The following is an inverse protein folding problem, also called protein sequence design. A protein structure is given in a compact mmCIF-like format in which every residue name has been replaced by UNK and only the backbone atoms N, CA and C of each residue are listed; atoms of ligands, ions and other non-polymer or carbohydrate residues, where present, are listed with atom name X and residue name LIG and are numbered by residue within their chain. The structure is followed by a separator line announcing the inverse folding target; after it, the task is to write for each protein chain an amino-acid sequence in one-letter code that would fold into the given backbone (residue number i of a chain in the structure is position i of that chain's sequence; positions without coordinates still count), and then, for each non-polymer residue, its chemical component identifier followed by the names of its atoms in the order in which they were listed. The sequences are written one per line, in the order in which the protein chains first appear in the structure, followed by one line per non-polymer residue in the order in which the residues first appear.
data_IF_209047731938
#
_entry.id   IF_209047731938
#
_cell.length_a   1.000
_cell.length_b   1.000
_cell.length_c   1.000
_cell.angle_alpha   90.00
_cell.angle_beta   90.00
_cell.angle_gamma   90.00
#
_symmetry.space_group_name_H-M   'P 1'
#
loop_
_entity.id
_entity.type
_entity.pdbx_description
1 polymer ?
#
# COMPACT_ATOMS: atom_id res chain seq x y z
N UNK A 1 49.74 31.36 -4.08
CA UNK A 1 48.46 31.62 -4.88
C UNK A 1 48.22 29.73 -5.01
N UNK A 2 48.67 28.86 -4.65
CA UNK A 2 48.29 27.45 -5.02
C UNK A 2 47.70 26.54 -4.07
N UNK A 3 48.17 27.35 -2.48
CA UNK A 3 47.23 26.85 -1.09
C UNK A 3 46.11 27.44 -1.17
N UNK A 4 45.73 28.71 -1.61
CA UNK A 4 44.73 29.18 -1.19
C UNK A 4 43.39 28.38 -2.21
N UNK A 5 44.21 27.67 -3.49
CA UNK A 5 43.51 27.41 -4.55
C UNK A 5 42.75 25.94 -3.55
N UNK A 6 43.89 25.18 -3.15
CA UNK A 6 44.35 23.95 -2.97
C UNK A 6 42.78 23.83 -1.57
N UNK A 7 42.53 25.18 -0.79
CA UNK A 7 41.70 25.28 0.17
C UNK A 7 40.73 25.33 -0.62
N UNK A 8 40.30 26.57 -1.62
CA UNK A 8 38.80 26.60 -2.14
C UNK A 8 38.04 25.55 -2.68
N UNK A 9 39.25 24.35 -3.60
CA UNK A 9 38.47 23.47 -3.96
C UNK A 9 38.37 21.99 -3.14
N UNK A 10 39.14 22.00 -1.42
CA UNK A 10 38.54 21.08 -0.37
C UNK A 10 37.23 21.79 -0.22
N UNK A 11 36.85 22.79 -0.03
CA UNK A 11 35.39 23.26 0.94
C UNK A 11 34.45 23.49 -0.40
N UNK A 12 34.58 23.45 -1.69
CA UNK A 12 33.39 23.01 -2.41
C UNK A 12 33.20 21.72 -2.57
N UNK A 13 34.18 20.57 -1.97
CA UNK A 13 34.09 19.30 -1.89
C UNK A 13 33.06 18.76 -0.69
N UNK A 14 33.61 19.42 0.35
CA UNK A 14 33.19 19.48 1.30
C UNK A 14 31.27 19.56 1.51
N UNK A 15 31.14 21.11 0.67
CA UNK A 15 30.01 21.24 0.58
C UNK A 15 29.14 20.58 -0.61
N UNK A 16 29.48 19.88 -1.17
CA UNK A 16 28.79 18.84 -2.21
C UNK A 16 28.84 17.92 -1.70
N UNK A 17 29.71 17.16 -0.72
CA UNK A 17 28.95 16.20 -0.40
C UNK A 17 27.94 16.03 1.01
N UNK A 18 28.29 17.43 1.56
CA UNK A 18 27.28 17.73 2.91
C UNK A 18 25.89 17.56 2.11
N UNK A 19 25.60 18.72 0.78
CA UNK A 19 24.33 18.35 0.23
C UNK A 19 24.27 17.58 -0.20
N UNK A 20 24.92 16.41 -0.94
CA UNK A 20 24.46 14.69 -1.17
C UNK A 20 23.98 14.37 -0.14
N UNK A 21 24.91 14.39 1.08
CA UNK A 21 24.40 13.88 2.30
C UNK A 21 22.99 14.16 2.42
N UNK A 22 23.02 15.42 3.13
CA UNK A 22 21.34 16.41 3.13
C UNK A 22 20.55 15.46 2.00
N UNK A 23 20.71 15.61 1.28
CA UNK A 23 19.54 15.28 -0.31
C UNK A 23 19.27 13.53 -0.07
N UNK A 24 20.08 12.57 0.13
CA UNK A 24 20.13 11.25 0.98
C UNK A 24 19.45 11.31 2.27
N UNK A 25 19.38 11.71 2.90
CA UNK A 25 18.92 11.91 4.77
C UNK A 25 17.64 12.48 4.14
N UNK A 26 17.22 13.64 3.82
CA UNK A 26 15.96 13.51 3.22
C UNK A 26 14.92 12.59 2.43
N UNK A 27 15.91 11.85 1.45
CA UNK A 27 15.16 10.86 0.70
C UNK A 27 14.84 9.60 1.64
N UNK A 28 15.49 9.08 2.59
CA UNK A 28 15.68 8.31 3.70
C UNK A 28 14.59 8.34 4.18
N UNK A 29 14.46 9.89 4.90
CA UNK A 29 13.31 10.54 5.75
C UNK A 29 12.16 10.24 5.42
N UNK A 30 11.76 10.95 3.84
CA UNK A 30 10.80 10.41 3.04
C UNK A 30 10.20 9.15 2.52
N UNK A 31 11.34 7.81 3.10
CA UNK A 31 11.06 6.31 3.20
C UNK A 31 10.76 5.87 4.47
N UNK A 32 10.32 6.73 5.33
CA UNK A 32 10.12 6.11 6.58
C UNK A 32 8.79 6.05 6.23
N UNK A 33 8.22 4.22 6.38
CA UNK A 33 6.81 4.20 6.28
C UNK A 33 6.50 4.49 7.81
N UNK A 34 4.95 4.81 7.82
CA UNK A 34 4.60 5.42 9.40
C UNK A 34 4.28 3.73 9.82
N UNK A 35 4.62 3.64 11.14
CA UNK A 35 4.58 2.52 12.06
C UNK A 35 3.07 2.16 12.10
N UNK A 36 2.83 1.07 12.30
CA UNK A 36 1.32 0.31 12.37
C UNK A 36 1.41 -0.08 13.84
N UNK A 37 0.40 0.72 14.05
CA UNK A 37 -0.05 0.63 15.67
C UNK A 37 -0.83 -0.24 16.22
N UNK A 38 -2.07 -0.73 14.94
CA UNK A 38 -3.56 -1.06 15.31
C UNK A 38 -3.51 -1.40 13.91
N UNK A 39 -4.51 -2.81 13.99
CA UNK A 39 -4.74 -4.00 13.24
C UNK A 39 -6.69 -3.94 13.11
N UNK A 40 -6.73 -3.72 12.11
CA UNK A 40 -8.05 -4.44 11.74
C UNK A 40 -8.94 -5.29 11.12
N UNK A 41 -9.52 -6.00 10.97
CA UNK A 41 -10.12 -6.50 10.01
C UNK A 41 -11.46 -6.59 9.26
N UNK A 42 -11.81 -7.09 7.54
CA UNK A 42 -12.94 -6.59 7.46
C UNK A 42 -13.05 -8.05 6.37
N UNK A 43 -14.25 -8.67 7.43
CA UNK A 43 -14.10 -10.11 6.15
C UNK A 43 -15.67 -9.51 5.49
N UNK A 44 -15.49 -9.68 4.20
CA UNK A 44 -16.41 -9.17 2.85
C UNK A 44 -16.78 -10.63 2.20
N UNK A 45 -17.98 -10.74 1.97
CA UNK A 45 -18.70 -11.31 0.78
C UNK A 45 -19.09 -10.74 -0.19
N UNK A 46 -18.75 -11.66 -1.31
CA UNK A 46 -19.11 -10.99 -2.74
C UNK A 46 -19.89 -11.77 -3.48
N UNK A 47 -21.16 -11.40 -3.54
CA UNK A 47 -22.52 -12.08 -3.70
C UNK A 47 -22.69 -13.57 -3.25
N UNK A 48 -22.55 -13.80 -2.14
CA UNK A 48 -22.62 -15.10 -1.30
C UNK A 48 -21.50 -16.22 -1.34
N UNK A 49 -20.38 -15.38 -2.24
CA UNK A 49 -18.73 -16.24 -2.01
C UNK A 49 -18.03 -15.78 -1.43
N UNK A 50 -17.34 -16.45 -0.65
CA UNK A 50 -16.08 -16.67 0.68
C UNK A 50 -14.70 -16.34 -0.78
N UNK A 51 -14.26 -15.77 -0.51
CA UNK A 51 -13.32 -15.35 -1.75
C UNK A 51 -11.71 -16.49 -1.99
N UNK A 52 -12.46 -17.18 -2.54
CA UNK A 52 -11.33 -18.45 -3.17
C UNK A 52 -9.90 -17.96 -4.16
N UNK A 53 -9.75 -16.90 -3.10
CA UNK A 53 -8.95 -16.41 -4.45
C UNK A 53 -7.62 -16.50 -4.29
N UNK A 54 -7.00 -17.20 -3.27
CA UNK A 54 -5.52 -17.60 -3.55
C UNK A 54 -4.91 -18.61 -4.24
N UNK A 55 -6.06 -19.39 -4.37
CA UNK A 55 -5.83 -19.98 -5.87
C UNK A 55 -5.78 -19.73 -7.15
N UNK A 56 -7.08 -18.40 -7.11
CA UNK A 56 -6.74 -17.80 -8.38
C UNK A 56 -5.97 -17.00 -8.88
N UNK A 57 -4.93 -16.22 -7.88
CA UNK A 57 -3.68 -15.69 -7.96
C UNK A 57 -3.14 -16.01 -8.38
N UNK A 58 -2.80 -17.80 -7.87
CA UNK A 58 -1.86 -18.97 -8.25
C UNK A 58 -1.41 -18.84 -9.68
N UNK A 59 -3.36 -19.59 -10.14
CA UNK A 59 -3.56 -19.72 -11.31
C UNK A 59 -3.13 -18.86 -12.70
N UNK A 60 -3.73 -17.79 -12.32
CA UNK A 60 -3.74 -16.72 -13.19
C UNK A 60 -4.81 -16.34 -13.88
N UNK A 61 -6.11 -16.93 -13.81
CA UNK A 61 -7.17 -17.10 -14.15
C UNK A 61 -7.92 -15.91 -14.24
N UNK A 62 -7.49 -15.01 -13.73
CA UNK A 62 -8.37 -13.75 -12.95
C UNK A 62 -7.56 -12.88 -14.18
N UNK A 63 -6.82 -12.97 -14.99
CA UNK A 63 -6.23 -12.40 -16.14
C UNK A 63 -5.73 -11.40 -15.63
N UNK A 64 -5.77 -9.87 -15.95
CA UNK A 64 -5.57 -8.91 -15.46
C UNK A 64 -6.52 -7.73 -14.83
N UNK A 65 -6.10 -6.97 -13.96
CA UNK A 65 -6.41 -6.70 -13.18
C UNK A 65 -6.92 -4.97 -13.30
N UNK A 66 -8.00 -4.03 -13.30
CA UNK A 66 -8.13 -3.15 -13.69
C UNK A 66 -6.96 -1.69 -14.37
N UNK A 67 -5.78 -1.96 -13.17
CA UNK A 67 -4.52 -1.12 -13.64
C UNK A 67 -3.88 -2.08 -14.75
N UNK A 68 -4.64 -2.74 -15.73
CA UNK A 68 -3.16 -3.40 -16.77
C UNK A 68 -2.27 -4.66 -16.03
N UNK A 69 -2.09 -4.60 -14.52
CA UNK A 69 -1.43 -5.62 -13.88
C UNK A 69 -2.25 -7.22 -13.90
N UNK A 70 -1.40 -8.45 -14.71
CA UNK A 70 -1.64 -9.50 -14.23
C UNK A 70 -1.81 -10.07 -12.89
N UNK A 71 -3.58 -10.65 -12.45
CA UNK A 71 -3.57 -10.94 -11.22
C UNK A 71 -3.17 -12.10 -11.10
N UNK A 72 -1.70 -12.45 -10.92
CA UNK A 72 -1.44 -13.44 -10.83
C UNK A 72 0.84 -13.58 -9.89
N UNK A 73 0.50 -14.03 -8.94
CA UNK A 73 1.74 -14.48 -8.56
C UNK A 73 3.10 -15.00 -9.67
N UNK A 74 2.99 -15.10 -10.90
CA UNK A 74 4.32 -15.75 -11.30
C UNK A 74 4.96 -14.19 -11.40
N UNK A 75 6.03 -13.98 -11.31
CA UNK A 75 7.26 -13.10 -11.39
C UNK A 75 7.19 -11.90 -10.31
N UNK A 76 5.89 -12.04 -9.43
CA UNK A 76 5.92 -10.92 -7.88
C UNK A 76 6.81 -10.72 -7.41
N UNK A 77 7.16 -10.14 -6.93
CA UNK A 77 8.85 -10.37 -5.82
C UNK A 77 8.29 -10.61 -4.10
N UNK A 78 9.54 -11.48 -3.79
CA UNK A 78 9.08 -11.19 -2.08
C UNK A 78 9.84 -9.93 -1.82
N UNK A 79 8.91 -9.12 -1.54
CA UNK A 79 9.50 -7.32 -1.11
C UNK A 79 10.26 -7.36 0.08
N UNK A 80 10.06 -8.76 1.12
CA UNK A 80 10.61 -9.08 2.28
C UNK A 80 11.24 -10.13 2.99
N UNK A 81 12.41 -10.59 3.57
CA UNK A 81 12.87 -11.89 3.82
C UNK A 81 13.37 -11.73 5.13
N UNK A 82 13.39 -12.44 5.85
CA UNK A 82 13.62 -12.42 6.91
C UNK A 82 13.84 -13.86 7.78
N UNK A 83 15.45 -14.15 7.61
CA UNK A 83 16.04 -15.41 8.08
C UNK A 83 15.21 -15.85 9.43
N UNK A 84 14.93 -17.08 9.64
CA UNK A 84 14.48 -17.91 11.07
C UNK A 84 13.12 -17.72 11.18
N UNK A 85 12.03 -16.65 10.45
CA UNK A 85 11.48 -16.07 10.86
C UNK A 85 10.21 -15.69 9.36
N UNK A 86 10.47 -15.39 8.24
CA UNK A 86 9.27 -15.61 7.43
C UNK A 86 9.85 -14.86 5.94
N UNK A 87 9.01 -14.93 4.62
CA UNK A 87 9.08 -14.28 3.56
C UNK A 87 8.06 -13.64 3.33
N UNK A 88 7.83 -12.26 2.60
CA UNK A 88 6.58 -11.69 2.26
C UNK A 88 6.93 -11.32 0.79
N UNK A 89 5.63 -11.82 -0.09
CA UNK A 89 5.67 -11.19 -1.49
C UNK A 89 4.30 -10.46 -1.62
N UNK A 90 3.74 -10.56 -3.10
CA UNK A 90 2.48 -9.86 -3.45
C UNK A 90 1.87 -8.41 -3.13
N UNK A 91 3.09 -7.79 -2.86
CA UNK A 91 2.97 -6.10 -2.77
C UNK A 91 2.66 -5.59 -3.57
N UNK A 92 1.96 -4.75 -4.53
CA UNK A 92 1.71 -4.38 -5.93
C UNK A 92 1.74 -2.67 -5.20
N UNK A 93 2.08 -2.15 -4.54
CA UNK A 93 2.36 -0.83 -4.11
C UNK A 93 1.09 -0.14 -4.07
N UNK A 94 0.28 -0.84 -3.72
CA UNK A 94 -1.25 -0.09 -3.56
C UNK A 94 -1.97 -0.84 -2.55
N UNK A 95 -3.38 -0.07 -2.19
CA UNK A 95 -3.70 -0.59 -0.79
C UNK A 95 -3.93 0.85 0.09
N UNK A 96 -3.24 1.75 0.06
CA UNK A 96 -3.50 2.41 1.11
C UNK A 96 -5.11 3.02 1.07
N UNK A 97 -5.24 3.10 2.52
CA UNK A 97 -6.60 3.56 3.36
C UNK A 97 -6.87 4.22 3.74
N UNK A 98 -7.70 5.40 2.85
CA UNK A 98 -8.07 6.78 3.44
C UNK A 98 -9.30 7.07 3.62
N UNK A 99 -9.20 8.64 4.39
CA UNK A 99 -11.14 8.83 4.43
C UNK A 99 -10.83 9.43 3.10
N UNK A 100 -12.99 9.46 3.05
CA UNK A 100 -13.74 10.07 2.16
C UNK A 100 -13.83 10.95 2.61
N UNK A 101 -14.48 12.33 1.70
CA UNK A 101 -14.74 13.76 2.32
C UNK A 101 -15.37 14.35 1.23
N UNK A 102 -16.43 15.48 1.20
CA UNK A 102 -17.24 15.77 0.17
C UNK A 102 -16.49 17.83 0.77
N UNK A 103 -15.32 18.03 0.62
CA UNK A 103 -14.48 19.15 0.94
C UNK A 103 -14.01 19.31 2.47
N UNK A 104 -12.67 20.09 2.57
CA UNK A 104 -11.90 20.31 4.01
C UNK A 104 -12.99 20.43 5.28
N UNK A 105 -12.79 19.76 6.40
CA UNK A 105 -13.37 19.40 7.65
C UNK A 105 -14.58 18.98 7.35
N UNK A 106 -14.44 17.89 6.28
CA UNK A 106 -16.13 16.90 5.89
C UNK A 106 -15.70 15.53 5.97
N UNK A 107 -14.54 14.87 7.05
CA UNK A 107 -14.43 13.71 7.51
C UNK A 107 -15.73 12.93 7.89
N UNK A 108 -16.38 11.87 7.93
CA UNK A 108 -17.33 11.37 8.57
C UNK A 108 -16.63 9.88 8.28
N UNK A 109 -17.33 8.52 8.31
CA UNK A 109 -17.71 7.41 8.92
C UNK A 109 -16.97 6.75 7.28
N UNK A 110 -17.18 7.21 6.00
CA UNK A 110 -17.16 6.48 5.07
C UNK A 110 -15.36 6.52 4.77
N UNK A 111 -14.85 5.86 4.03
CA UNK A 111 -13.15 5.22 3.62
C UNK A 111 -13.11 4.74 2.24
N UNK A 112 -12.31 5.00 1.46
CA UNK A 112 -11.68 4.03 0.67
C UNK A 112 -10.47 3.71 0.78
N UNK A 113 -10.42 2.45 -0.77
CA UNK A 113 -9.00 1.82 -0.16
C UNK A 113 -8.71 1.78 -1.81
N UNK A 114 -7.10 2.29 -1.59
CA UNK A 114 -6.41 2.81 -3.28
C UNK A 114 -6.29 1.27 -4.01
N UNK A 115 -6.46 1.11 -4.97
CA UNK A 115 -6.38 0.11 -6.47
C UNK A 115 -5.55 0.39 -7.20
N UNK A 116 -5.00 1.50 -6.98
CA UNK A 116 -3.84 2.17 -7.92
C UNK A 116 -3.07 3.33 -6.95
N UNK A 117 -1.42 3.68 -7.55
CA UNK A 117 -1.08 4.61 -6.67
C UNK A 117 -2.21 6.01 -7.05
N UNK A 118 -2.53 7.14 -6.65
CA UNK A 118 -3.36 8.06 -6.45
C UNK A 118 -2.67 9.58 -5.63
N UNK A 119 -1.68 9.91 -6.62
CA UNK A 119 -1.01 11.12 -6.23
C UNK A 119 -1.94 12.42 -5.76
N UNK A 120 -2.50 12.45 -6.82
CA UNK A 120 -3.24 13.47 -7.08
C UNK A 120 -4.33 13.83 -5.77
N UNK A 121 -4.28 12.63 -4.82
CA UNK A 121 -5.23 12.77 -3.65
C UNK A 121 -4.50 12.92 -2.78
N UNK A 122 -2.63 13.69 -2.68
CA UNK A 122 -2.17 13.80 -1.34
C UNK A 122 -2.35 15.20 -1.11
N UNK A 123 -2.84 15.31 0.31
CA UNK A 123 -3.53 16.68 0.80
C UNK A 123 -4.78 16.97 0.71
N UNK A 124 -5.43 16.25 -0.15
CA UNK A 124 -6.92 16.09 -0.04
C UNK A 124 -7.43 15.59 0.25
N UNK A 125 -7.16 14.11 0.45
CA UNK A 125 -7.93 13.13 1.42
C UNK A 125 -6.62 12.54 2.58
N UNK A 126 -6.88 12.63 3.69
CA UNK A 126 -5.96 11.67 5.20
C UNK A 126 -6.00 10.65 4.98
N UNK A 127 -5.25 9.93 4.34
CA UNK A 127 -4.37 8.41 4.64
C UNK A 127 -4.06 7.95 6.20
N UNK A 128 -4.72 7.16 6.42
CA UNK A 128 -4.75 6.68 7.64
C UNK A 128 -4.34 5.08 7.90
N UNK A 129 -4.46 4.26 6.98
CA UNK A 129 -4.05 2.79 7.01
C UNK A 129 -3.36 2.30 5.85
N UNK A 130 -2.96 1.06 5.51
CA UNK A 130 -2.76 0.10 4.45
C UNK A 130 -3.04 -1.04 4.74
N UNK A 131 -3.29 -1.63 3.53
CA UNK A 131 -3.83 -3.19 3.76
C UNK A 131 -2.52 -4.14 4.05
N UNK A 132 -2.29 -4.58 4.95
CA UNK A 132 -1.26 -5.45 4.78
C UNK A 132 -1.42 -7.03 4.80
N UNK A 133 -2.77 -7.83 4.36
CA UNK A 133 -3.23 -8.61 4.40
C UNK A 133 -4.57 -8.56 3.37
N UNK A 134 -4.76 -9.50 2.81
CA UNK A 134 -5.92 -9.59 1.98
C UNK A 134 -6.37 -8.75 0.94
N UNK A 135 -4.97 -7.97 0.04
CA UNK A 135 -4.98 -6.94 -0.97
C UNK A 135 -5.54 -7.68 -2.18
N UNK A 136 -5.20 -8.75 -2.19
CA UNK A 136 -6.12 -9.81 -3.72
C UNK A 136 -7.77 -9.80 -3.35
N UNK A 137 -8.45 -9.67 -2.38
CA UNK A 137 -9.84 -9.34 -1.96
C UNK A 137 -10.60 -8.30 -2.37
N UNK A 138 -9.32 -7.23 -1.96
CA UNK A 138 -9.90 -5.95 -2.64
C UNK A 138 -9.38 -5.19 -4.39
N UNK A 139 -8.86 -6.54 -4.96
CA UNK A 139 -8.79 -6.91 -6.37
C UNK A 139 -10.17 -7.34 -6.55
N UNK A 140 -10.46 -8.30 -5.97
CA UNK A 140 -11.66 -9.43 -6.37
C UNK A 140 -12.80 -8.44 -6.31
N UNK A 141 -12.72 -7.83 -5.37
CA UNK A 141 -13.98 -6.92 -5.15
C UNK A 141 -14.21 -5.57 -6.63
N UNK A 142 -13.07 -4.97 -6.68
CA UNK A 142 -13.14 -4.15 -7.79
C UNK A 142 -13.67 -4.57 -9.08
N UNK A 143 -12.30 -5.98 -9.31
CA UNK A 143 -12.66 -6.21 -10.61
C UNK A 143 -13.78 -7.22 -10.74
N UNK A 144 -14.04 -8.00 -9.76
CA UNK A 144 -15.58 -9.09 -9.92
C UNK A 144 -16.85 -8.01 -9.72
N UNK A 145 -16.66 -6.93 -9.02
CA UNK A 145 -17.61 -6.16 -8.59
C UNK A 145 -18.12 -4.64 -9.23
N UNK A 146 -16.85 -4.05 -9.37
CA UNK A 146 -16.63 -2.53 -10.04
C UNK A 146 -17.23 -2.46 -11.06
N UNK A 147 -17.44 -0.88 -11.60
CA UNK A 147 -17.81 -0.54 -12.75
C UNK A 147 -17.64 0.84 -13.16
N UNK A 148 -17.43 1.36 -14.52
CA UNK A 148 -17.19 2.85 -14.97
C UNK A 148 -17.68 3.98 -14.17
N UNK A 149 -18.91 3.50 -13.10
CA UNK A 149 -20.19 4.47 -12.65
C UNK A 149 -19.94 4.55 -11.47
N UNK A 150 -19.13 3.96 -10.80
CA UNK A 150 -18.75 3.39 -9.43
C UNK A 150 -20.14 2.80 -8.67
N UNK A 151 -20.72 2.39 -9.44
CA UNK A 151 -22.56 1.39 -8.94
C UNK A 151 -21.75 0.05 -9.12
N UNK A 152 -21.74 -0.56 -7.49
CA UNK A 152 -21.49 -1.86 -7.78
C UNK A 152 -22.30 -2.77 -8.79
N UNK A 153 -21.72 -3.72 -9.72
CA UNK A 153 -22.97 -4.82 -10.21
C UNK A 153 -23.05 -5.87 -9.82
N UNK A 154 -22.48 -5.90 -8.28
CA UNK A 154 -22.63 -7.34 -7.28
C UNK A 154 -22.91 -6.51 -6.08
N UNK A 155 -23.60 -7.23 -5.17
CA UNK A 155 -23.61 -6.95 -3.59
C UNK A 155 -22.03 -6.83 -2.60
N UNK A 156 -21.51 -6.53 -2.28
CA UNK A 156 -20.81 -6.65 -1.73
C UNK A 156 -20.87 -5.90 -0.12
N UNK A 157 -20.86 -6.74 0.82
CA UNK A 157 -20.35 -6.40 2.17
C UNK A 157 -19.64 -6.75 2.96
N UNK A 158 -19.58 -5.72 4.02
CA UNK A 158 -18.52 -6.23 5.08
C UNK A 158 -19.56 -7.13 6.27
N UNK A 159 -19.32 -8.34 6.31
CA UNK A 159 -19.78 -9.26 7.00
C UNK A 159 -19.88 -9.70 8.29
N UNK A 160 -18.41 -9.09 8.66
CA UNK A 160 -17.79 -8.89 9.96
C UNK A 160 -16.31 -7.98 9.91
N UNK A 161 -16.11 -7.28 10.92
CA UNK A 161 -15.08 -6.68 11.53
C UNK A 161 -14.69 -6.39 12.94
N UNK A 162 -13.59 -6.27 12.89
CA UNK A 162 -12.67 -5.82 14.27
C UNK A 162 -11.42 -5.72 14.33
N UNK A 163 -10.88 -5.19 15.99
CA UNK A 163 -9.71 -4.98 15.95
C UNK A 163 -9.12 -6.32 15.73
N UNK A 164 -7.75 -6.65 15.57
CA UNK A 164 -7.05 -7.71 16.52
C UNK A 164 -5.81 -7.10 17.17
N UNK A 165 -6.22 -8.04 18.06
CA UNK A 165 -5.17 -7.51 19.67
C UNK A 165 -3.80 -8.23 19.13
N UNK A 166 -2.97 -6.78 19.41
CA UNK A 166 -1.30 -7.17 19.39
C UNK A 166 -1.10 -8.37 19.91
N UNK A 167 -0.97 -9.12 20.62
CA UNK A 167 -0.99 -10.49 21.29
C UNK A 167 -1.59 -11.69 20.33
N UNK A 168 -1.88 -11.01 19.05
CA UNK A 168 -2.19 -12.28 17.74
C UNK A 168 -1.66 -11.86 16.48
N UNK A 169 -1.42 -10.89 16.44
CA UNK A 169 -0.37 -10.02 15.21
C UNK A 169 0.46 -11.22 14.68
N UNK A 170 0.64 -12.34 15.36
CA UNK A 170 1.95 -12.84 15.37
C UNK A 170 1.28 -15.10 15.21
N UNK A 171 0.15 -14.64 15.40
CA UNK A 171 -0.69 -16.27 15.30
C UNK A 171 -1.58 -16.44 13.96
N UNK A 172 -1.36 -15.53 13.16
CA UNK A 172 -2.08 -16.30 11.85
C UNK A 172 -1.46 -15.64 10.30
N UNK A 173 -0.10 -15.42 10.31
CA UNK A 173 0.77 -15.70 9.16
C UNK A 173 1.21 -16.53 8.42
#
# INVERSE_FOLDING_TARGET
MIQRAVVAVAVVGIVLIAFSISRKEGYLQSLKLPEITHRVYLDVDIDGQRAENFRALCTGEKGEGASGKPLHYKGTPFHRIIPGFMIQGGDVAQGIVSMANSGPNSNGSQFFITTVKTFWLDGEHVAFGKVIQGMDVVYAIEGGAGTYNGKPRKKVVIVDSGEIPKSKWDEES
#
